data_IF_531713956949
#
_entry.id   IF_531713956949
#
_cell.length_a   1.000
_cell.length_b   1.000
_cell.length_c   1.000
_cell.angle_alpha   90.00
_cell.angle_beta   90.00
_cell.angle_gamma   90.00
#
_symmetry.space_group_name_H-M   'P 1'
#
loop_
_entity.id
_entity.type
_entity.pdbx_description
1 polymer ?
#
# COMPACT_ATOMS: atom_id res chain seq x y z
N UNK A 1 5.94 -20.27 -17.43
CA UNK A 1 5.60 -21.85 -16.82
C UNK A 1 4.16 -21.62 -16.77
N UNK A 2 3.57 -22.35 -17.64
CA UNK A 2 1.97 -22.64 -17.92
C UNK A 2 1.70 -23.71 -16.79
N UNK A 3 0.45 -23.53 -16.49
CA UNK A 3 -0.81 -24.35 -15.79
C UNK A 3 -0.15 -26.07 -15.54
N UNK A 4 -0.19 -26.72 -17.16
CA UNK A 4 -0.08 -28.08 -17.14
C UNK A 4 1.40 -28.11 -16.82
N UNK A 5 2.24 -27.08 -17.45
CA UNK A 5 3.54 -27.57 -16.53
C UNK A 5 3.73 -27.82 -15.20
N UNK A 6 3.03 -26.71 -14.52
CA UNK A 6 3.03 -26.95 -13.33
C UNK A 6 2.27 -28.11 -12.54
N UNK A 7 1.33 -28.54 -12.72
CA UNK A 7 1.00 -30.05 -12.61
C UNK A 7 1.38 -30.78 -12.88
N UNK A 8 2.17 -31.08 -14.09
CA UNK A 8 3.07 -31.82 -14.42
C UNK A 8 4.20 -32.47 -13.54
N UNK A 9 4.78 -31.12 -13.22
CA UNK A 9 6.22 -31.04 -12.46
C UNK A 9 5.97 -32.07 -10.99
N UNK A 10 4.62 -31.16 -10.65
CA UNK A 10 4.14 -31.37 -9.43
C UNK A 10 3.42 -32.78 -8.79
N UNK A 11 3.12 -33.64 -10.05
CA UNK A 11 3.00 -35.11 -10.50
C UNK A 11 3.96 -35.88 -9.89
N UNK A 12 5.12 -35.44 -11.07
CA UNK A 12 5.67 -35.98 -10.70
C UNK A 12 7.14 -35.66 -9.97
N UNK A 13 7.01 -34.56 -8.92
CA UNK A 13 7.65 -33.96 -7.93
C UNK A 13 7.01 -35.11 -6.69
N UNK A 14 5.46 -35.43 -6.65
CA UNK A 14 4.65 -36.37 -5.97
C UNK A 14 5.04 -37.57 -5.55
N UNK A 15 5.23 -38.33 -7.24
CA UNK A 15 5.89 -39.58 -7.26
C UNK A 15 7.44 -40.05 -6.97
N UNK A 16 8.00 -39.06 -6.65
CA UNK A 16 9.64 -39.08 -6.41
C UNK A 16 9.75 -39.12 -5.13
N UNK A 17 9.04 -37.68 -4.60
CA UNK A 17 9.72 -37.06 -2.81
C UNK A 17 8.66 -37.71 -2.23
N UNK A 18 8.33 -38.41 -1.65
CA UNK A 18 6.86 -38.49 -0.80
C UNK A 18 6.95 -37.56 0.34
N UNK A 19 7.83 -36.58 0.40
CA UNK A 19 7.77 -35.59 1.95
C UNK A 19 7.10 -34.10 1.09
N UNK A 20 7.10 -34.48 -0.75
CA UNK A 20 6.15 -33.12 -1.44
C UNK A 20 4.67 -33.72 -1.35
N UNK A 21 4.46 -34.96 -1.20
CA UNK A 21 3.48 -35.65 -1.35
C UNK A 21 2.06 -35.29 -0.79
N UNK A 22 2.25 -35.04 1.05
CA UNK A 22 1.36 -34.05 1.74
C UNK A 22 1.00 -32.57 1.40
N UNK A 23 1.89 -31.81 1.07
CA UNK A 23 2.06 -30.83 0.67
C UNK A 23 1.02 -30.56 -0.49
N UNK A 24 1.65 -31.75 -1.63
CA UNK A 24 1.20 -30.92 -3.41
C UNK A 24 -0.37 -32.38 -3.14
N UNK A 25 -0.61 -33.07 -2.48
CA UNK A 25 -2.54 -33.78 -2.35
C UNK A 25 -3.64 -32.80 -2.24
N UNK A 26 -3.20 -31.47 -1.62
CA UNK A 26 -3.90 -30.43 -1.24
C UNK A 26 -4.22 -30.04 -3.24
N UNK A 27 -4.93 -30.48 -3.81
CA UNK A 27 -5.65 -29.88 -5.23
C UNK A 27 -5.75 -28.40 -5.07
N UNK A 28 -6.50 -28.18 -4.02
CA UNK A 28 -6.53 -26.71 -3.80
C UNK A 28 -5.71 -25.69 -3.55
N UNK A 29 -4.67 -26.07 -3.14
CA UNK A 29 -3.40 -25.32 -2.78
C UNK A 29 -2.81 -25.00 -4.68
N UNK A 30 -2.75 -26.47 -4.81
CA UNK A 30 -2.28 -26.03 -6.03
C UNK A 30 -2.68 -25.42 -7.34
N UNK A 31 -4.40 -25.30 -7.21
CA UNK A 31 -5.33 -24.45 -7.58
C UNK A 31 -5.02 -23.11 -7.77
N UNK A 32 -4.74 -22.77 -6.23
CA UNK A 32 -4.70 -21.69 -5.95
C UNK A 32 -2.73 -20.68 -5.91
N UNK A 33 -1.77 -21.93 -6.17
CA UNK A 33 -0.73 -21.54 -6.62
C UNK A 33 -0.78 -21.28 -8.57
N UNK A 34 -1.58 -21.57 -8.85
CA UNK A 34 -1.36 -21.69 -10.54
C UNK A 34 -2.01 -20.89 -10.94
N UNK A 35 -2.89 -20.55 -10.23
CA UNK A 35 -3.75 -19.08 -10.25
C UNK A 35 -3.45 -17.84 -9.63
N UNK A 36 -2.45 -17.50 -9.37
CA UNK A 36 -2.12 -16.38 -8.46
C UNK A 36 -1.79 -15.87 -9.46
N UNK A 37 -1.86 -14.60 -9.82
CA UNK A 37 -1.65 -13.55 -10.47
C UNK A 37 -0.08 -13.24 -10.35
N UNK A 38 0.14 -12.87 -9.08
CA UNK A 38 1.60 -12.40 -9.54
C UNK A 38 2.77 -13.39 -9.37
N UNK A 39 2.69 -14.66 -9.73
CA UNK A 39 3.55 -15.42 -9.37
C UNK A 39 5.01 -15.74 -10.33
N UNK A 40 4.81 -14.82 -11.19
CA UNK A 40 6.23 -13.94 -11.86
C UNK A 40 7.13 -13.30 -11.40
N UNK A 41 6.66 -12.78 -10.61
CA UNK A 41 7.24 -11.78 -9.63
C UNK A 41 7.80 -12.66 -8.37
N UNK A 42 7.49 -13.62 -7.87
CA UNK A 42 8.00 -13.95 -6.66
C UNK A 42 9.74 -14.00 -6.83
N UNK A 43 10.03 -14.12 -5.53
CA UNK A 43 11.32 -13.81 -5.18
C UNK A 43 11.75 -15.16 -4.39
N UNK A 44 10.83 -15.62 -3.87
CA UNK A 44 10.63 -16.56 -2.67
C UNK A 44 9.32 -17.25 -2.43
N UNK A 45 9.64 -18.57 -1.68
CA UNK A 45 8.72 -19.16 -1.62
C UNK A 45 7.40 -18.73 0.01
N UNK A 46 7.33 -17.42 -0.13
CA UNK A 46 6.44 -16.58 1.52
C UNK A 46 5.16 -16.84 1.27
N UNK A 47 5.14 -16.04 -0.36
CA UNK A 47 3.79 -16.59 -1.40
C UNK A 47 3.17 -18.23 -0.78
N UNK A 48 3.78 -18.96 -1.07
CA UNK A 48 3.35 -20.36 -0.72
C UNK A 48 3.09 -20.58 0.76
N UNK A 49 4.20 -19.71 1.57
CA UNK A 49 3.88 -20.47 2.77
C UNK A 49 2.07 -20.07 3.20
N UNK A 50 2.23 -18.91 2.56
CA UNK A 50 0.78 -17.79 3.09
C UNK A 50 -0.83 -18.94 2.28
N UNK A 51 -0.72 -18.94 1.66
CA UNK A 51 -1.14 -19.65 0.90
C UNK A 51 -1.49 -21.23 1.59
N UNK A 52 -0.51 -22.08 1.84
CA UNK A 52 -0.56 -23.01 2.86
C UNK A 52 -1.02 -22.79 4.13
N UNK A 53 -0.53 -21.76 4.65
CA UNK A 53 -1.36 -21.10 5.89
C UNK A 53 -2.97 -21.17 5.99
N UNK A 54 -3.69 -20.67 4.73
CA UNK A 54 -4.44 -20.39 4.78
C UNK A 54 -5.49 -21.57 4.45
N UNK A 55 -5.21 -22.25 3.80
CA UNK A 55 -5.66 -23.59 3.05
C UNK A 55 -5.07 -24.78 4.50
N UNK A 56 -4.59 -24.69 5.61
CA UNK A 56 -4.00 -25.07 6.59
C UNK A 56 -3.39 -26.70 6.96
N UNK A 57 -2.34 -26.32 5.39
CA UNK A 57 -1.09 -27.57 5.10
C UNK A 57 0.28 -26.86 5.95
N UNK A 58 0.68 -28.07 6.47
CA UNK A 58 2.17 -27.63 6.82
C UNK A 58 3.15 -27.57 6.43
N UNK A 59 3.85 -25.87 6.19
CA UNK A 59 5.25 -26.44 5.16
C UNK A 59 6.41 -26.45 6.06
N UNK A 60 6.87 -27.61 6.23
CA UNK A 60 8.41 -27.95 6.78
C UNK A 60 9.45 -26.97 6.11
N UNK A 61 10.41 -27.33 6.66
CA UNK A 61 12.02 -26.69 6.17
C UNK A 61 12.11 -27.68 4.96
N UNK A 62 12.27 -28.67 5.79
CA UNK A 62 12.26 -29.86 4.32
C UNK A 62 11.64 -29.89 2.89
N UNK A 63 10.10 -29.18 3.04
CA UNK A 63 9.11 -29.05 1.81
C UNK A 63 10.12 -27.94 1.21
N UNK A 64 10.67 -26.79 1.64
CA UNK A 64 11.72 -25.78 1.01
C UNK A 64 12.61 -26.29 0.30
N UNK A 65 13.11 -26.76 1.19
CA UNK A 65 15.02 -27.37 0.72
C UNK A 65 14.64 -28.25 -0.65
N UNK A 66 13.43 -29.33 -0.74
CA UNK A 66 13.46 -29.88 -2.05
C UNK A 66 12.77 -29.01 -2.93
N UNK A 67 11.42 -28.15 -2.72
CA UNK A 67 11.30 -27.07 -3.54
C UNK A 67 12.59 -26.44 -4.04
N UNK A 68 13.37 -25.86 -3.22
CA UNK A 68 14.55 -25.33 -4.00
C UNK A 68 15.18 -26.25 -4.97
N UNK A 69 15.12 -27.36 -4.62
CA UNK A 69 15.84 -28.27 -5.58
C UNK A 69 15.74 -28.28 -7.13
N UNK A 70 13.92 -27.87 -7.22
CA UNK A 70 14.01 -28.37 -8.41
C UNK A 70 13.30 -27.20 -9.32
N UNK A 71 12.53 -26.19 -8.00
CA UNK A 71 12.47 -24.57 -8.66
C UNK A 71 13.00 -23.35 -8.48
N UNK A 72 13.84 -22.90 -9.80
CA UNK A 72 14.84 -21.84 -9.82
C UNK A 72 13.70 -20.44 -9.91
N UNK A 73 13.43 -19.25 -8.72
CA UNK A 73 12.99 -18.11 -9.39
C UNK A 73 14.03 -16.93 -10.25
N UNK A 74 12.71 -16.78 -11.50
CA UNK A 74 13.52 -15.76 -12.40
C UNK A 74 12.40 -14.72 -12.21
N UNK A 75 12.41 -13.79 -10.79
CA UNK A 75 11.44 -13.05 -11.06
C UNK A 75 11.59 -11.83 -11.99
N UNK A 76 10.05 -11.83 -12.86
CA UNK A 76 10.45 -9.98 -13.46
C UNK A 76 10.39 -8.67 -12.51
N UNK A 77 10.70 -7.67 -13.33
CA UNK A 77 10.15 -6.54 -12.28
C UNK A 77 9.13 -6.12 -11.72
N UNK A 78 9.08 -6.01 -11.06
CA UNK A 78 7.49 -5.52 -10.57
C UNK A 78 7.63 -4.06 -11.27
N UNK A 79 6.47 -3.94 -12.07
CA UNK A 79 6.41 -2.62 -12.21
C UNK A 79 6.26 -1.13 -11.81
N UNK A 80 6.63 -0.78 -11.44
CA UNK A 80 6.45 0.36 -10.27
C UNK A 80 5.58 1.52 -10.84
N UNK A 81 4.26 1.48 -9.53
CA UNK A 81 3.32 2.44 -10.25
C UNK A 81 3.34 3.53 -9.23
N UNK A 82 2.69 4.89 -9.83
CA UNK A 82 2.75 5.91 -8.52
C UNK A 82 1.34 5.87 -7.86
N UNK A 83 1.75 5.63 -6.15
CA UNK A 83 0.38 5.17 -5.58
C UNK A 83 -0.61 6.54 -5.56
N UNK A 84 0.02 7.80 -6.06
CA UNK A 84 -0.77 9.00 -5.47
C UNK A 84 -1.63 9.13 -6.88
N UNK A 85 -1.27 9.00 -8.10
CA UNK A 85 -2.35 9.01 -9.35
C UNK A 85 -2.56 7.52 -10.23
N UNK A 86 -2.38 6.43 -9.51
CA UNK A 86 -2.81 4.71 -10.18
C UNK A 86 -4.24 5.27 -10.43
N UNK A 87 -4.42 4.00 -11.26
CA UNK A 87 -6.45 4.32 -11.15
C UNK A 87 -6.55 3.50 -10.47
N UNK A 88 -7.81 3.35 -10.34
CA UNK A 88 -8.28 2.17 -9.06
C UNK A 88 -8.41 1.02 -9.36
N UNK A 89 -8.80 0.74 -10.69
CA UNK A 89 -8.56 -0.82 -11.77
C UNK A 89 -7.34 -1.32 -11.49
N UNK A 90 -6.28 -0.07 -11.76
CA UNK A 90 -5.11 -0.83 -12.05
C UNK A 90 -4.45 -0.91 -10.44
N UNK A 91 -4.73 -0.30 -9.87
CA UNK A 91 -4.12 -0.46 -8.25
C UNK A 91 -4.96 -1.76 -8.04
N UNK A 92 -5.77 -1.90 -7.87
CA UNK A 92 -6.48 -3.60 -7.47
C UNK A 92 -5.88 -4.65 -8.37
N UNK A 93 -6.16 -4.37 -9.40
CA UNK A 93 -4.92 -5.58 -10.78
C UNK A 93 -3.46 -5.51 -10.01
N UNK A 94 -2.70 -4.33 -9.94
CA UNK A 94 -1.48 -4.49 -9.06
C UNK A 94 -1.19 -5.27 -7.55
N UNK A 95 -2.58 -4.74 -6.71
CA UNK A 95 -2.32 -5.04 -5.33
C UNK A 95 -2.60 -6.67 -5.36
N UNK A 96 -3.54 -7.11 -6.42
CA UNK A 96 -3.60 -8.59 -6.47
C UNK A 96 -2.20 -8.99 -7.02
N UNK A 97 -1.19 -8.73 -6.92
CA UNK A 97 -0.08 -9.45 -7.84
C UNK A 97 0.39 -10.06 -6.35
N UNK A 98 0.60 -9.22 -4.52
CA UNK A 98 0.99 -9.49 -3.86
C UNK A 98 -0.03 -10.30 -3.06
N UNK A 99 1.18 -11.22 -2.22
CA UNK A 99 0.12 -12.59 -1.91
C UNK A 99 -0.23 -12.05 -0.45
N UNK A 100 -1.37 -11.11 -0.68
CA UNK A 100 -2.42 -10.99 0.36
C UNK A 100 -3.61 -12.16 0.56
N UNK A 101 -3.92 -11.88 2.02
CA UNK A 101 -5.41 -12.73 2.08
C UNK A 101 -6.14 -12.66 1.41
N UNK A 102 -7.33 -12.92 1.36
CA UNK A 102 -8.44 -13.13 0.08
C UNK A 102 -9.59 -11.81 0.61
N UNK A 103 -9.60 -11.46 -0.24
CA UNK A 103 -10.45 -10.23 -0.32
C UNK A 103 -9.73 -9.19 0.38
N UNK A 104 -8.41 -9.14 0.84
CA UNK A 104 -7.54 -7.86 1.50
C UNK A 104 -7.05 -7.39 0.34
N UNK A 105 -6.50 -7.79 -0.65
CA UNK A 105 -6.61 -6.78 -2.10
C UNK A 105 -7.52 -5.98 -2.28
N UNK A 106 -8.45 -5.67 -2.49
CA UNK A 106 -9.76 -5.40 -2.68
C UNK A 106 -10.12 -4.28 -1.80
N UNK A 107 -10.08 -4.96 0.04
CA UNK A 107 -9.96 -4.07 0.63
C UNK A 107 -9.33 -2.30 0.61
N UNK A 108 -8.37 -3.66 0.36
CA UNK A 108 -7.04 -2.04 0.24
C UNK A 108 -7.21 -1.06 -0.82
N UNK A 109 -7.35 -1.53 -2.13
CA UNK A 109 -7.74 -0.93 -3.18
C UNK A 109 -8.88 0.10 -3.00
N UNK A 110 -10.08 -0.21 -2.95
CA UNK A 110 -11.18 0.49 -2.03
C UNK A 110 -10.51 1.34 -1.32
N UNK A 111 -10.50 1.36 -0.14
CA UNK A 111 -9.27 2.63 0.48
C UNK A 111 -8.38 3.38 0.11
N UNK A 112 -7.57 2.72 -0.39
CA UNK A 112 -6.88 3.77 -1.36
C UNK A 112 -7.34 4.94 -2.69
N UNK A 113 -7.88 4.16 -3.24
CA UNK A 113 -9.18 4.89 -4.03
C UNK A 113 -10.01 5.91 -3.21
N UNK A 114 -10.49 5.47 -2.42
CA UNK A 114 -11.20 6.17 -1.44
C UNK A 114 -10.96 7.30 -0.71
N UNK A 115 -9.57 7.47 -0.71
CA UNK A 115 -8.73 8.02 0.36
C UNK A 115 -8.68 9.82 -0.17
N UNK A 116 -9.14 11.02 0.29
CA UNK A 116 -9.24 12.23 -0.09
C UNK A 116 -7.56 12.85 0.09
N UNK A 117 -6.90 12.26 0.74
CA UNK A 117 -5.31 12.32 0.59
C UNK A 117 -4.22 11.77 0.30
N UNK A 118 -5.10 10.79 -0.73
CA UNK A 118 -4.03 9.91 -1.87
C UNK A 118 -3.12 10.61 -2.21
N UNK A 119 -3.62 12.30 -2.97
CA UNK A 119 -2.67 12.88 -3.66
C UNK A 119 -1.52 13.12 -3.16
N UNK A 120 -1.15 13.39 -1.63
CA UNK A 120 -0.59 14.08 -1.37
C UNK A 120 0.59 13.37 -0.31
N UNK A 121 -0.07 12.03 -0.16
CA UNK A 121 1.14 10.93 0.43
C UNK A 121 2.52 10.75 0.09
N UNK A 122 3.29 11.30 0.94
CA UNK A 122 4.78 11.45 1.10
C UNK A 122 5.47 9.69 1.20
N UNK A 123 4.98 8.89 1.50
CA UNK A 123 5.35 7.93 1.96
C UNK A 123 4.50 7.12 2.31
N UNK A 124 5.11 5.44 2.88
CA UNK A 124 4.15 4.37 3.68
C UNK A 124 3.11 4.86 4.50
N UNK A 125 4.45 5.58 5.62
CA UNK A 125 4.31 6.41 6.95
C UNK A 125 2.99 7.31 6.80
N UNK A 126 3.02 7.91 5.70
CA UNK A 126 1.85 9.06 6.08
C UNK A 126 0.45 8.76 5.34
N UNK A 127 1.26 7.50 4.20
CA UNK A 127 -0.13 6.81 3.90
C UNK A 127 -1.28 6.20 4.93
N UNK A 128 -0.36 5.57 5.66
CA UNK A 128 -0.99 4.14 6.65
C UNK A 128 -1.37 5.42 8.04
N UNK A 129 -0.69 6.25 8.04
CA UNK A 129 -1.54 7.14 8.97
C UNK A 129 -2.55 8.15 8.57
N UNK A 130 -2.92 8.40 7.40
CA UNK A 130 -4.31 9.19 6.23
C UNK A 130 -5.26 7.90 6.54
N UNK A 131 -4.92 6.61 6.36
CA UNK A 131 -5.79 5.51 6.23
C UNK A 131 -6.81 5.64 7.51
N UNK A 132 -5.42 5.11 8.32
CA UNK A 132 -6.42 5.29 9.79
C UNK A 132 -7.24 6.41 10.14
N UNK A 133 -6.67 7.87 10.15
CA UNK A 133 -7.74 9.06 10.85
C UNK A 133 -8.40 9.33 9.81
N UNK A 134 -8.50 8.77 8.29
CA UNK A 134 -9.81 9.10 7.66
C UNK A 134 -10.79 8.07 7.33
N UNK A 135 -10.35 6.83 7.99
CA UNK A 135 -11.51 5.32 7.27
C UNK A 135 -11.44 4.23 8.59
N UNK A 136 -10.29 4.62 9.95
CA UNK A 136 -10.03 3.41 10.77
C UNK A 136 -9.66 2.59 10.38
N UNK A 137 -8.38 2.45 9.06
CA UNK A 137 -8.44 1.16 8.24
C UNK A 137 -6.86 1.13 8.73
N UNK A 138 -6.37 0.43 9.23
CA UNK A 138 -5.38 -0.22 10.04
C UNK A 138 -4.45 -0.67 8.95
N UNK A 139 -3.09 -0.35 8.40
CA UNK A 139 -2.44 -1.42 7.37
C UNK A 139 -1.29 -2.05 8.24
N UNK A 140 -1.40 -3.66 8.59
CA UNK A 140 -0.11 -4.55 8.99
C UNK A 140 1.21 -3.82 8.49
N UNK A 141 2.20 -3.78 9.17
CA UNK A 141 3.52 -3.61 9.00
C UNK A 141 4.04 -4.51 7.90
N UNK A 142 3.90 -5.86 7.96
CA UNK A 142 4.15 -7.00 7.31
C UNK A 142 3.72 -6.02 5.80
N UNK A 143 2.34 -6.06 5.59
CA UNK A 143 1.82 -5.52 4.29
C UNK A 143 2.67 -4.43 3.99
N UNK A 144 3.03 -3.36 4.59
CA UNK A 144 3.44 -2.09 4.11
C UNK A 144 4.97 -2.34 3.36
N UNK A 145 5.64 -3.23 3.83
CA UNK A 145 6.98 -3.89 3.66
C UNK A 145 6.70 -4.25 2.14
N UNK A 146 5.93 -5.33 1.74
CA UNK A 146 5.22 -5.94 0.49
C UNK A 146 5.04 -4.82 -0.43
N UNK A 147 4.05 -3.98 0.03
CA UNK A 147 3.60 -2.84 -0.91
C UNK A 147 4.60 -2.00 -1.55
N UNK A 148 5.61 -1.50 -0.36
CA UNK A 148 6.75 -0.52 -0.99
C UNK A 148 7.52 -1.43 -1.98
N UNK A 149 7.48 -2.70 -2.33
CA UNK A 149 8.00 -2.99 -3.58
C UNK A 149 7.21 -2.49 -4.43
N UNK A 150 6.33 -2.22 -4.76
CA UNK A 150 5.52 -2.00 -6.08
C UNK A 150 5.16 -0.86 -6.04
N UNK A 151 5.15 0.19 -5.06
CA UNK A 151 4.90 1.56 -5.76
C UNK A 151 5.82 2.46 -5.32
N UNK A 152 5.39 3.84 -5.96
CA UNK A 152 6.24 4.82 -5.27
C UNK A 152 5.58 5.88 -5.63
N UNK A 153 6.02 7.22 -4.86
CA UNK A 153 5.08 8.12 -4.38
C UNK A 153 5.74 9.55 -5.56
N UNK A 154 5.19 9.85 -5.45
CA UNK A 154 5.00 11.62 -6.63
C UNK A 154 4.07 12.88 -6.02
N UNK A 155 4.13 12.96 -4.62
CA UNK A 155 3.30 13.41 -3.97
C UNK A 155 2.93 14.93 -4.84
N UNK A 156 1.33 15.33 -4.93
CA UNK A 156 1.57 16.71 -5.09
C UNK A 156 1.04 17.82 -3.69
N UNK A 157 1.53 19.39 -4.46
CA UNK A 157 1.45 19.89 -2.86
C UNK A 157 0.37 20.21 -2.56
N UNK A 158 0.12 19.72 -0.79
CA UNK A 158 -0.96 19.88 -0.21
C UNK A 158 -1.69 21.06 -0.59
N UNK A 159 -3.57 21.22 -0.50
CA UNK A 159 -4.00 22.54 -0.87
C UNK A 159 -3.72 23.89 0.43
N UNK A 160 -3.41 24.52 -0.26
CA UNK A 160 -3.18 25.42 -0.03
C UNK A 160 -4.54 26.53 1.23
N UNK A 161 -4.25 26.25 2.65
CA UNK A 161 -5.63 26.04 3.32
C UNK A 161 -6.07 27.33 3.24
N UNK A 162 -7.37 27.74 2.46
CA UNK A 162 -7.56 28.64 2.58
C UNK A 162 -9.04 29.31 3.84
N UNK A 163 -8.05 29.20 4.83
CA UNK A 163 -9.01 29.57 5.99
C UNK A 163 -8.63 31.32 6.28
N UNK A 164 -9.17 32.36 6.32
CA UNK A 164 -9.19 33.09 7.04
C UNK A 164 -7.63 33.90 7.51
N UNK A 165 -7.74 33.02 8.65
CA UNK A 165 -6.15 32.91 9.49
C UNK A 165 -5.51 33.03 8.77
N UNK A 166 -5.23 31.91 7.59
CA UNK A 166 -3.81 31.64 6.82
C UNK A 166 -3.42 32.41 5.43
N UNK A 167 -5.13 33.14 5.07
CA UNK A 167 -4.46 34.32 4.62
C UNK A 167 -3.59 35.67 5.37
N UNK A 168 -4.27 35.41 6.10
CA UNK A 168 -4.01 36.55 7.22
C UNK A 168 -2.31 36.56 7.59
N UNK A 169 -1.89 34.97 7.64
CA UNK A 169 -0.73 34.87 7.70
C UNK A 169 0.37 34.79 6.85
N UNK A 170 -0.17 35.10 5.61
CA UNK A 170 0.54 35.31 4.53
C UNK A 170 0.45 36.98 3.89
N UNK A 171 -0.10 37.67 4.32
CA UNK A 171 -0.36 38.93 4.53
C UNK A 171 1.05 39.61 4.91
N UNK A 172 1.36 41.22 4.42
CA UNK A 172 2.57 41.48 5.23
C UNK A 172 2.02 41.95 6.46
N UNK A 173 3.08 42.55 7.63
CA UNK A 173 2.83 43.65 8.75
C UNK A 173 1.83 44.88 8.58
N UNK A 174 1.88 45.55 7.30
CA UNK A 174 1.71 46.53 6.45
C UNK A 174 0.71 46.46 6.24
N UNK A 175 -0.20 45.35 5.65
CA UNK A 175 -1.36 44.97 5.45
C UNK A 175 -2.22 44.84 6.41
N UNK A 176 -1.85 43.49 6.99
CA UNK A 176 -2.55 43.78 7.99
C UNK A 176 -2.47 44.63 9.31
N UNK A 177 -2.08 45.49 9.62
CA UNK A 177 -2.17 46.03 9.70
C UNK A 177 -3.42 47.71 9.38
N UNK A 178 -3.34 48.13 7.93
CA UNK A 178 -4.19 48.58 6.94
C UNK A 178 -5.57 46.96 7.00
N UNK A 179 -5.79 46.25 7.41
CA UNK A 179 -6.94 45.19 7.93
C UNK A 179 -8.11 45.63 9.16
N UNK A 180 -6.62 45.66 9.93
CA UNK A 180 -6.91 46.17 11.31
C UNK A 180 -7.61 47.60 11.30
N UNK A 181 -7.08 48.65 10.57
CA UNK A 181 -7.85 49.92 10.31
C UNK A 181 -9.00 50.05 10.17
N UNK A 182 -9.30 49.09 8.82
CA UNK A 182 -10.71 48.75 8.10
C UNK A 182 -11.94 48.71 9.56
N UNK A 183 -11.32 47.68 10.43
CA UNK A 183 -12.27 46.84 11.23
C UNK A 183 -12.44 48.07 12.62
N UNK A 184 -11.45 48.96 12.60
CA UNK A 184 -11.12 49.75 13.26
C UNK A 184 -10.79 49.06 15.09
N UNK A 185 -9.59 48.58 14.91
CA UNK A 185 -9.08 47.13 15.88
C UNK A 185 -7.85 47.98 15.93
N UNK A 186 -7.10 47.94 17.19
CA UNK A 186 -6.25 48.81 17.80
C UNK A 186 -5.18 47.75 17.07
N UNK A 187 -4.09 48.14 16.88
CA UNK A 187 -2.80 47.47 15.90
C UNK A 187 -1.61 47.86 16.58
N UNK A 188 -1.76 49.05 17.26
CA UNK A 188 -0.42 49.80 17.94
C UNK A 188 0.41 48.82 18.42
N UNK A 189 2.17 48.89 17.92
CA UNK A 189 2.93 47.94 18.47
C UNK A 189 3.20 46.48 18.39
N UNK A 190 1.58 46.14 18.26
CA UNK A 190 1.40 44.48 17.84
C UNK A 190 2.45 43.89 17.00
N UNK A 191 3.05 42.73 17.32
CA UNK A 191 3.42 41.97 16.41
C UNK A 191 2.50 40.54 15.79
N UNK A 192 3.16 40.59 14.41
CA UNK A 192 2.46 39.35 13.21
C UNK A 192 1.50 38.71 13.57
N UNK A 193 2.26 37.83 14.61
CA UNK A 193 1.18 36.86 15.02
C UNK A 193 -0.17 37.31 16.08
N UNK A 194 -0.03 38.19 17.23
CA UNK A 194 -0.91 38.86 17.37
C UNK A 194 -2.23 39.88 16.49
N UNK A 195 -1.34 40.61 15.55
CA UNK A 195 -2.48 40.75 14.17
C UNK A 195 -3.08 39.90 13.85
N UNK A 196 -2.76 38.78 13.61
CA UNK A 196 -3.73 37.61 12.68
C UNK A 196 -4.25 36.86 13.73
N UNK A 197 -4.14 36.80 14.46
CA UNK A 197 -5.03 36.42 16.09
C UNK A 197 -6.62 37.32 15.94
N UNK A 198 -5.94 38.97 16.34
CA UNK A 198 -7.17 39.41 16.51
C UNK A 198 -8.03 39.50 15.14
N UNK A 199 -7.09 39.51 14.19
CA UNK A 199 -8.36 39.78 12.72
C UNK A 199 -8.66 38.58 12.26
N UNK A 200 -8.46 37.12 12.80
CA UNK A 200 -8.94 35.91 12.80
C UNK A 200 -10.42 35.02 13.99
N UNK A 201 -10.17 36.52 15.30
CA UNK A 201 -11.23 36.13 16.11
C UNK A 201 -12.22 36.92 16.13
N UNK A 202 -12.13 38.04 15.07
CA UNK A 202 -13.59 38.67 14.48
C UNK A 202 -14.35 38.75 13.33
#
# INVERSE_FOLDING_TARGET
MNQEELQQIFTYLIKREKVLAKLLSHEELIQALADQPGRLYWSSWDSLKALAKTHKVTITKKHMDCLDNYFRFDPQPLPSLCINTISAEELSRHLNIFPLEKGKANQLSLRFSSSPSRPYWRNFKDMAKALRDETQFIIPKATQIILAKGFHFTPTPPPVPNTFRFLLQQMTVKALRREADKRGLDHKGKKKADLVGQLSSG
#
